data_IF_731421117884
#
_entry.id   IF_731421117884
#
_cell.length_a   1.000
_cell.length_b   1.000
_cell.length_c   1.000
_cell.angle_alpha   90.00
_cell.angle_beta   90.00
_cell.angle_gamma   90.00
#
_symmetry.space_group_name_H-M   'P 1'
#
loop_
_entity.id
_entity.type
_entity.pdbx_description
1 polymer ?
#
# COMPACT_ATOMS: atom_id res chain seq x y z
N UNK A 1 -27.13 27.49 11.93
CA UNK A 1 -26.24 26.82 12.59
C UNK A 1 -25.84 25.79 11.56
N UNK A 2 -26.69 25.02 10.40
CA UNK A 2 -25.47 24.62 9.60
C UNK A 2 -24.56 25.11 9.06
N UNK A 3 -24.12 26.52 9.27
CA UNK A 3 -23.33 27.03 8.62
C UNK A 3 -21.79 27.42 9.29
N UNK A 4 -22.24 27.21 10.80
CA UNK A 4 -20.75 26.94 11.32
C UNK A 4 -20.14 25.58 11.42
N UNK A 5 -21.04 24.82 11.31
CA UNK A 5 -20.41 23.12 11.38
C UNK A 5 -19.24 22.79 10.16
N UNK A 6 -20.03 23.76 9.00
CA UNK A 6 -19.58 23.15 7.98
C UNK A 6 -18.45 23.85 7.67
N UNK A 7 -17.76 25.38 8.51
CA UNK A 7 -17.04 26.54 8.50
C UNK A 7 -16.04 25.41 9.18
N UNK A 8 -16.20 24.80 10.67
CA UNK A 8 -15.26 24.12 11.28
C UNK A 8 -14.55 23.20 10.70
N UNK A 9 -15.36 22.58 10.11
CA UNK A 9 -14.65 21.64 8.94
C UNK A 9 -13.84 22.05 8.20
N UNK A 10 -14.23 23.11 7.30
CA UNK A 10 -13.72 23.20 6.41
C UNK A 10 -11.98 24.19 7.17
N UNK A 11 -12.25 25.14 8.14
CA UNK A 11 -11.31 24.93 8.92
C UNK A 11 -10.20 24.05 9.78
N UNK A 12 -10.69 23.10 9.79
CA UNK A 12 -10.26 21.83 10.45
C UNK A 12 -9.31 21.14 9.48
N UNK A 13 -9.61 21.33 8.07
CA UNK A 13 -9.56 20.55 6.67
C UNK A 13 -7.58 20.27 6.74
N UNK A 14 -7.25 21.68 6.67
CA UNK A 14 -5.68 21.56 6.67
C UNK A 14 -4.82 20.74 8.04
N UNK A 15 -5.48 20.38 8.98
CA UNK A 15 -5.00 19.84 10.13
C UNK A 15 -5.40 18.31 10.00
N UNK A 16 -6.45 17.46 9.32
CA UNK A 16 -7.10 16.73 8.42
C UNK A 16 -6.53 16.12 7.68
N UNK A 17 -5.79 17.05 6.68
CA UNK A 17 -4.67 16.73 5.47
C UNK A 17 -3.40 16.75 5.91
N UNK A 18 -2.73 16.94 7.24
CA UNK A 18 -1.58 16.85 7.62
C UNK A 18 -1.21 15.81 7.25
N UNK A 19 -0.09 14.98 6.57
CA UNK A 19 0.53 14.03 6.31
C UNK A 19 1.35 13.95 8.35
N UNK A 20 1.52 13.14 8.66
CA UNK A 20 1.90 12.74 10.06
C UNK A 20 3.35 11.89 9.59
N UNK A 21 3.55 11.30 8.56
CA UNK A 21 4.92 10.49 8.12
C UNK A 21 5.17 10.61 6.65
N UNK A 22 5.85 10.35 5.94
CA UNK A 22 6.29 10.20 4.80
C UNK A 22 7.27 9.69 4.35
N UNK A 23 7.10 8.00 3.88
CA UNK A 23 8.37 7.13 3.82
C UNK A 23 8.12 7.21 2.41
N UNK A 24 9.39 7.34 1.51
CA UNK A 24 10.30 7.84 0.28
C UNK A 24 10.58 6.25 0.16
N UNK A 25 10.49 5.69 -0.81
CA UNK A 25 10.88 4.54 -1.39
C UNK A 25 12.05 5.26 -2.56
N UNK A 26 13.03 3.94 -2.52
CA UNK A 26 14.44 4.34 -3.46
C UNK A 26 13.47 3.53 -4.76
N UNK A 27 13.28 2.77 -5.48
CA UNK A 27 11.95 2.22 -6.33
C UNK A 27 11.11 2.94 -6.55
N UNK A 28 10.54 3.60 -8.21
CA UNK A 28 9.18 4.06 -8.40
C UNK A 28 8.27 3.15 -8.18
N UNK A 29 7.48 3.53 -7.86
CA UNK A 29 5.88 2.63 -7.69
C UNK A 29 4.68 3.50 -8.76
N UNK A 30 4.21 2.51 -8.92
CA UNK A 30 3.24 2.55 -9.70
C UNK A 30 1.69 2.03 -9.07
N UNK A 31 1.00 3.17 -8.80
CA UNK A 31 0.03 4.05 -7.73
C UNK A 31 -1.08 2.69 -8.13
N UNK A 32 -1.68 2.59 -9.16
CA UNK A 32 -2.55 1.32 -9.74
C UNK A 32 -2.13 -0.30 -9.25
N UNK A 33 -0.93 -0.35 -9.53
CA UNK A 33 -0.32 -1.73 -9.04
C UNK A 33 0.06 -1.42 -7.29
N UNK A 34 0.55 -0.77 -7.01
CA UNK A 34 0.67 -0.77 -5.72
C UNK A 34 -0.76 -0.70 -4.90
N UNK A 35 -1.64 0.51 -5.12
CA UNK A 35 -2.98 0.51 -4.41
C UNK A 35 -3.62 -1.09 -4.61
N UNK A 36 -3.75 -2.09 -5.44
CA UNK A 36 -4.35 -3.39 -5.74
C UNK A 36 -3.52 -4.33 -5.05
N UNK A 37 -2.16 -3.85 -4.51
CA UNK A 37 -1.43 -4.73 -3.57
C UNK A 37 -2.00 -4.87 -2.00
N UNK A 38 -2.31 -3.16 -1.64
CA UNK A 38 -2.76 -2.65 -0.30
C UNK A 38 -4.32 -3.38 -0.08
N UNK A 39 -5.19 -3.36 -1.44
CA UNK A 39 -6.34 -4.00 -1.20
C UNK A 39 -6.40 -5.26 -1.05
N UNK A 40 -5.40 -6.03 -1.68
CA UNK A 40 -5.14 -7.71 -1.52
C UNK A 40 -4.34 -7.79 -0.25
N UNK A 41 -4.08 -7.00 0.53
CA UNK A 41 -3.52 -7.36 1.90
C UNK A 41 -4.30 -7.18 3.26
N UNK A 42 -5.62 -6.60 2.78
CA UNK A 42 -6.55 -6.04 3.33
C UNK A 42 -6.97 -4.94 3.97
N UNK A 43 -6.53 -3.63 3.48
CA UNK A 43 -6.93 -2.48 3.13
C UNK A 43 -7.87 -1.90 2.49
N UNK A 44 -9.16 -0.65 2.80
CA UNK A 44 -10.44 -0.71 2.34
C UNK A 44 -9.56 0.48 1.36
N UNK A 45 -9.97 0.77 0.18
CA UNK A 45 -9.80 1.94 -0.75
C UNK A 45 -11.06 3.08 -0.59
N UNK A 46 -10.81 4.06 0.06
CA UNK A 46 -11.53 4.79 -0.21
C UNK A 46 -11.38 6.07 -1.25
N UNK A 47 -12.60 6.28 -2.30
CA UNK A 47 -12.30 7.39 -3.04
C UNK A 47 -12.55 8.67 -2.73
N UNK A 48 -12.56 9.76 -2.57
CA UNK A 48 -12.59 10.87 -2.08
C UNK A 48 -12.42 11.81 -3.45
N UNK A 49 -14.08 12.38 -4.22
CA UNK A 49 -13.95 13.25 -4.93
C UNK A 49 -14.31 14.56 -4.51
N UNK A 50 -13.36 15.88 -5.06
CA UNK A 50 -13.38 17.20 -4.94
C UNK A 50 -13.81 17.47 -6.35
N UNK A 51 -13.81 18.71 -6.44
CA UNK A 51 -14.04 19.58 -7.58
C UNK A 51 -13.31 19.41 -8.60
N UNK A 52 -11.74 19.09 -8.32
CA UNK A 52 -11.27 19.19 -9.59
C UNK A 52 -10.31 17.76 -9.76
N UNK A 53 -10.21 16.71 -8.89
CA UNK A 53 -9.81 15.68 -8.47
C UNK A 53 -10.05 14.50 -7.52
N UNK A 54 -10.44 13.61 -7.86
CA UNK A 54 -10.30 12.20 -7.26
C UNK A 54 -8.94 11.85 -6.91
N UNK A 55 -8.97 11.55 -5.35
CA UNK A 55 -8.34 11.21 -4.91
C UNK A 55 -8.26 9.87 -3.85
N UNK A 56 -7.28 8.80 -4.26
CA UNK A 56 -7.63 7.37 -3.27
C UNK A 56 -6.78 7.33 -2.00
N UNK A 57 -7.32 6.90 -1.02
CA UNK A 57 -7.01 6.76 0.40
C UNK A 57 -7.30 5.16 0.91
N UNK A 58 -6.15 4.14 1.64
CA UNK A 58 -6.18 3.05 2.30
C UNK A 58 -6.43 3.44 3.35
N UNK A 59 -7.45 2.23 3.99
CA UNK A 59 -7.53 2.08 5.64
C UNK A 59 -7.38 0.66 5.87
N UNK A 60 -7.35 0.40 7.66
CA UNK A 60 -7.15 -0.61 8.10
C UNK A 60 -8.68 -1.05 8.31
N UNK A 61 -9.04 -1.72 8.13
CA UNK A 61 -10.34 -2.46 8.21
C UNK A 61 -10.59 -2.68 9.71
N UNK A 62 -10.49 -1.78 10.89
CA UNK A 62 -10.64 -1.71 12.07
C UNK A 62 -11.42 -1.78 12.95
N UNK A 63 -12.35 -2.98 13.05
CA UNK A 63 -13.44 -3.02 14.56
C UNK A 63 -13.03 -3.05 15.45
N UNK A 64 -13.16 -1.87 16.05
CA UNK A 64 -12.83 -0.79 17.31
C UNK A 64 -14.79 -0.44 17.12
N UNK A 65 -15.44 -1.58 17.21
CA UNK A 65 -16.70 -0.53 17.89
C UNK A 65 -16.26 0.20 19.53
N UNK A 66 -16.13 1.50 19.02
CA UNK A 66 -15.88 1.98 20.66
C UNK A 66 -17.37 1.68 21.43
N UNK A 67 -17.10 1.20 22.46
CA UNK A 67 -17.47 0.76 23.73
C UNK A 67 -18.55 1.28 24.39
N UNK A 68 -18.36 2.79 24.25
CA UNK A 68 -18.49 3.82 24.76
C UNK A 68 -19.15 5.28 23.88
N UNK A 69 -19.57 4.38 22.79
CA UNK A 69 -20.34 4.95 21.70
C UNK A 69 -20.63 3.87 20.56
N UNK A 70 -21.93 3.35 21.06
CA UNK A 70 -22.50 2.31 20.33
C UNK A 70 -23.11 2.74 19.29
N UNK A 71 -23.04 3.04 17.77
CA UNK A 71 -23.75 4.13 16.68
C UNK A 71 -23.16 4.91 15.85
N UNK A 72 -21.96 5.51 16.68
CA UNK A 72 -20.87 6.40 16.09
C UNK A 72 -20.01 5.60 14.70
N UNK A 73 -20.63 5.57 13.62
CA UNK A 73 -19.76 5.03 12.53
C UNK A 73 -18.44 5.87 12.59
N UNK A 74 -17.32 5.43 12.96
CA UNK A 74 -16.57 5.75 12.89
C UNK A 74 -15.68 6.62 11.56
N UNK A 75 -16.51 7.49 10.81
CA UNK A 75 -16.24 8.36 9.62
C UNK A 75 -15.92 9.64 10.73
N UNK A 76 -14.97 9.49 11.27
CA UNK A 76 -13.81 10.33 11.82
C UNK A 76 -12.89 10.13 10.33
N UNK A 77 -11.76 10.77 9.33
CA UNK A 77 -10.98 10.89 9.15
C UNK A 77 -9.90 10.32 9.80
N UNK A 78 -10.43 9.19 10.02
CA UNK A 78 -8.91 8.12 11.18
C UNK A 78 -7.70 7.61 10.67
N UNK A 79 -6.67 7.38 11.15
CA UNK A 79 -5.42 7.09 10.24
C UNK A 79 -5.39 6.73 8.86
N UNK A 80 -4.69 6.95 8.09
CA UNK A 80 -5.16 6.27 6.53
C UNK A 80 -3.31 6.71 6.07
N UNK A 81 -3.86 5.56 4.84
CA UNK A 81 -2.62 5.36 3.75
C UNK A 81 -2.49 6.23 2.39
N UNK A 82 -2.14 7.23 1.66
CA UNK A 82 -2.16 7.95 0.38
C UNK A 82 -1.01 7.23 -0.19
N UNK A 83 -0.95 7.12 -1.57
CA UNK A 83 0.42 6.76 -2.21
C UNK A 83 0.85 8.53 -2.78
N UNK A 84 2.07 8.64 -3.50
CA UNK A 84 2.37 9.79 -3.59
C UNK A 84 3.49 8.92 -5.12
N UNK A 85 3.01 8.82 -6.38
CA UNK A 85 3.81 7.92 -7.28
C UNK A 85 4.67 9.15 -7.97
N UNK A 86 4.56 10.67 -7.86
CA UNK A 86 5.54 11.54 -8.53
C UNK A 86 6.56 11.54 -7.50
N UNK A 87 6.66 11.39 -6.26
CA UNK A 87 7.51 11.29 -5.12
C UNK A 87 8.06 9.67 -4.64
N UNK A 88 7.58 9.05 -5.30
CA UNK A 88 7.04 7.10 -5.20
C UNK A 88 7.62 7.43 -3.28
N UNK A 89 6.24 7.86 -2.87
CA UNK A 89 6.35 8.04 -1.67
C UNK A 89 4.77 7.42 -1.03
N UNK A 90 5.09 6.52 0.49
CA UNK A 90 4.14 6.21 1.17
C UNK A 90 3.36 7.40 2.30
N UNK A 91 1.96 7.95 2.12
CA UNK A 91 1.96 8.80 2.68
C UNK A 91 0.92 8.64 4.11
N UNK A 92 1.36 8.62 5.66
CA UNK A 92 0.61 8.65 6.90
C UNK A 92 0.10 9.45 7.23
N UNK A 93 -1.55 9.44 7.43
CA UNK A 93 -1.70 10.67 7.90
C UNK A 93 -2.92 10.14 8.96
N UNK A 94 -3.47 11.19 10.00
CA UNK A 94 -3.86 10.79 10.89
C UNK A 94 -3.02 9.61 12.35
N UNK A 95 -1.60 9.28 11.88
CA UNK A 95 -1.03 8.72 12.80
C UNK A 95 -1.30 8.28 14.92
N UNK A 96 -1.61 7.33 14.94
CA UNK A 96 -1.87 7.15 15.66
C UNK A 96 -2.16 4.96 16.41
N UNK A 97 -2.22 5.07 17.53
CA UNK A 97 -2.26 3.31 17.95
C UNK A 97 -2.84 2.72 16.88
N UNK A 98 -3.97 2.71 16.21
CA UNK A 98 -5.01 2.12 15.45
C UNK A 98 -4.16 1.92 14.22
N UNK A 99 -3.12 2.76 13.73
CA UNK A 99 -3.09 2.74 12.40
C UNK A 99 -1.16 1.33 12.61
N UNK A 100 -0.80 1.54 13.73
CA UNK A 100 0.02 0.70 14.25
C UNK A 100 -0.53 -1.50 14.45
N UNK A 101 -1.64 -0.98 15.35
CA UNK A 101 -2.40 -1.87 15.05
C UNK A 101 -2.82 -2.74 14.33
N UNK A 102 -3.38 -2.10 13.23
CA UNK A 102 -3.68 -2.50 11.68
C UNK A 102 -2.50 -2.98 11.03
N UNK A 103 -1.27 -2.32 10.85
CA UNK A 103 0.15 -3.04 10.45
C UNK A 103 -0.07 -4.24 11.44
N UNK A 104 0.06 -4.53 12.45
CA UNK A 104 0.75 -5.69 13.43
C UNK A 104 -0.73 -7.21 12.85
N UNK A 105 -1.49 -6.81 12.84
CA UNK A 105 -2.32 -8.05 12.58
C UNK A 105 -2.14 -8.34 11.27
N UNK A 106 -1.77 -7.45 10.24
CA UNK A 106 -1.38 -8.02 8.81
C UNK A 106 0.06 -8.58 8.64
N UNK A 107 0.99 -8.19 9.58
CA UNK A 107 2.18 -8.76 9.85
C UNK A 107 2.55 -10.31 10.76
N UNK A 108 1.29 -10.09 11.72
CA UNK A 108 1.17 -11.46 12.41
C UNK A 108 0.03 -12.51 11.40
N UNK A 109 -0.85 -12.24 10.63
CA UNK A 109 -1.29 -13.34 9.91
C UNK A 109 -0.82 -13.97 8.81
N UNK A 110 0.82 -12.55 7.98
CA UNK A 110 1.22 -13.62 7.08
C UNK A 110 2.23 -14.02 7.80
N UNK A 111 2.39 -14.12 9.46
CA UNK A 111 4.00 -14.72 10.06
C UNK A 111 5.07 -13.73 9.52
N UNK A 112 5.08 -13.06 9.65
CA UNK A 112 6.44 -11.69 9.05
C UNK A 112 6.74 -11.97 10.46
N UNK A 113 5.53 -11.14 11.45
CA UNK A 113 6.01 -11.41 12.91
C UNK A 113 5.12 -12.22 14.01
N UNK A 114 5.53 -12.79 14.91
CA UNK A 114 4.79 -13.50 15.82
C UNK A 114 4.46 -12.63 17.28
N UNK A 115 3.22 -13.33 17.33
CA UNK A 115 2.27 -12.18 17.87
C UNK A 115 2.69 -12.85 19.43
N UNK A 116 3.17 -13.99 19.94
CA UNK A 116 3.68 -14.37 21.31
C UNK A 116 5.04 -13.46 21.69
N UNK A 117 5.84 -13.37 21.10
CA UNK A 117 7.00 -12.22 21.16
C UNK A 117 6.43 -10.73 20.72
N UNK A 118 5.63 -10.46 20.67
CA UNK A 118 5.05 -8.94 20.48
C UNK A 118 4.29 -9.02 22.06
N UNK A 119 3.31 -9.79 22.29
CA UNK A 119 2.87 -9.67 23.87
C UNK A 119 3.30 -10.31 24.97
N UNK A 120 4.66 -10.87 24.76
CA UNK A 120 6.19 -10.61 25.85
C UNK A 120 6.84 -9.53 25.96
N UNK A 121 6.55 -8.55 24.86
CA UNK A 121 7.57 -7.17 24.60
C UNK A 121 8.77 -7.46 24.38
N UNK A 122 9.34 -9.12 23.67
CA UNK A 122 10.43 -9.54 23.52
C UNK A 122 10.47 -8.57 22.22
N UNK A 123 9.88 -8.34 21.39
CA UNK A 123 10.59 -7.26 20.22
C UNK A 123 10.88 -6.02 20.50
N UNK A 124 9.94 -5.50 21.55
CA UNK A 124 10.28 -3.71 22.07
C UNK A 124 11.66 -4.05 22.78
N UNK A 125 12.16 -5.18 23.28
CA UNK A 125 13.49 -5.32 24.24
C UNK A 125 14.20 -5.85 23.16
N UNK A 126 14.23 -6.25 22.46
CA UNK A 126 15.43 -6.86 21.46
C UNK A 126 15.34 -5.96 19.80
N UNK A 127 14.54 -4.91 19.72
CA UNK A 127 14.46 -4.65 18.27
C UNK A 127 15.56 -4.62 17.37
N UNK A 128 17.01 -4.48 17.63
CA UNK A 128 17.66 -4.71 16.55
C UNK A 128 18.21 -6.09 15.98
N UNK A 129 17.69 -7.28 16.91
CA UNK A 129 17.58 -8.06 16.96
C UNK A 129 16.56 -9.09 15.19
N UNK A 130 15.51 -8.25 15.48
CA UNK A 130 14.71 -8.84 14.37
C UNK A 130 13.84 -7.22 13.37
N UNK A 131 15.31 -6.69 13.26
CA UNK A 131 14.95 -5.35 12.35
C UNK A 131 14.87 -5.76 10.61
N UNK A 132 13.69 -5.06 10.36
CA UNK A 132 14.12 -5.67 8.82
C UNK A 132 14.72 -4.53 8.25
N UNK A 133 15.64 -5.49 7.34
CA UNK A 133 16.27 -5.21 6.15
C UNK A 133 15.69 -3.82 4.98
N UNK A 134 15.54 -2.44 5.17
CA UNK A 134 14.83 -1.40 4.76
C UNK A 134 15.82 -1.17 3.79
N UNK A 135 17.10 -0.99 3.40
CA UNK A 135 17.82 -0.52 3.25
C UNK A 135 18.32 -0.04 1.39
N UNK A 136 17.70 -1.34 0.88
CA UNK A 136 17.59 -1.03 -0.65
C UNK A 136 15.57 -0.68 -1.33
N UNK A 137 14.98 -0.62 -0.10
CA UNK A 137 13.76 -0.19 -0.09
C UNK A 137 13.42 1.22 0.19
N UNK A 138 13.49 1.59 1.79
CA UNK A 138 13.10 3.26 2.04
C UNK A 138 14.77 3.96 1.71
N UNK A 139 14.48 5.20 1.13
CA UNK A 139 15.58 5.92 1.14
C UNK A 139 15.65 6.80 2.35
N UNK A 140 14.50 7.85 2.74
CA UNK A 140 14.39 8.30 4.30
C UNK A 140 12.67 8.37 4.63
N UNK A 141 12.27 8.10 6.09
CA UNK A 141 11.28 8.64 6.32
C UNK A 141 11.45 10.24 7.13
N UNK A 142 10.55 11.39 6.51
CA UNK A 142 10.14 12.29 7.44
C UNK A 142 8.65 12.27 8.62
N UNK A 143 9.45 12.61 9.52
CA UNK A 143 8.46 12.38 10.50
C UNK A 143 7.68 14.09 11.54
N UNK A 144 6.88 14.32 11.95
CA UNK A 144 6.47 15.57 11.87
C UNK A 144 6.54 15.51 13.59
N UNK A 145 5.96 14.16 14.56
CA UNK A 145 6.68 13.95 15.68
C UNK A 145 7.32 12.55 15.59
N UNK A 146 7.91 12.47 16.59
CA UNK A 146 9.22 11.50 16.54
C UNK A 146 8.64 10.11 16.84
N UNK A 147 8.72 9.16 16.04
CA UNK A 147 8.01 7.53 16.17
C UNK A 147 8.81 7.33 17.59
N UNK A 148 8.17 6.73 17.99
CA UNK A 148 8.71 5.52 18.80
C UNK A 148 9.39 4.72 18.45
N UNK A 149 10.84 4.06 18.74
CA UNK A 149 11.62 2.87 18.40
C UNK A 149 10.60 1.73 17.79
N UNK A 150 9.69 1.16 18.97
CA UNK A 150 8.92 -0.08 18.66
C UNK A 150 7.94 0.62 17.19
N UNK A 151 7.67 1.60 16.76
CA UNK A 151 6.68 1.73 16.41
C UNK A 151 7.45 2.31 15.01
N UNK A 152 8.45 2.65 15.19
CA UNK A 152 9.12 2.56 13.47
C UNK A 152 9.39 1.00 13.45
N UNK A 153 9.79 0.10 14.07
CA UNK A 153 10.13 -1.46 13.87
C UNK A 153 8.96 -1.52 13.10
N UNK A 154 7.80 -1.53 13.37
CA UNK A 154 6.47 -2.21 13.05
C UNK A 154 6.24 -1.96 11.55
N UNK A 155 6.28 -0.35 11.04
CA UNK A 155 6.40 0.37 10.04
C UNK A 155 7.40 -0.55 9.13
N UNK A 156 8.20 -0.31 9.60
CA UNK A 156 9.74 -0.60 8.38
C UNK A 156 9.34 -2.44 8.05
N UNK A 157 8.81 -2.79 9.05
CA UNK A 157 8.54 -4.72 8.40
C UNK A 157 7.21 -4.33 7.54
N UNK A 158 6.11 -3.46 8.10
CA UNK A 158 4.74 -3.39 7.07
C UNK A 158 5.20 -2.98 6.01
N UNK A 159 6.15 -2.34 5.48
CA UNK A 159 6.58 -1.59 3.93
C UNK A 159 7.12 -2.34 3.46
N UNK A 160 8.44 -3.04 3.88
CA UNK A 160 9.36 -4.32 3.61
C UNK A 160 8.42 -5.01 3.12
N UNK A 161 6.88 -5.80 3.64
CA UNK A 161 6.18 -6.84 3.02
C UNK A 161 5.51 -6.51 1.65
N UNK A 162 4.60 -5.17 1.99
CA UNK A 162 4.01 -4.50 0.74
C UNK A 162 5.03 -4.19 -0.60
N UNK A 163 6.07 -3.76 -0.14
CA UNK A 163 7.15 -3.75 -1.45
C UNK A 163 7.99 -5.12 -1.94
N UNK A 164 7.91 -6.39 -1.14
CA UNK A 164 8.16 -7.31 -1.70
C UNK A 164 6.53 -8.42 -2.64
N UNK A 165 5.87 -7.98 -2.13
CA UNK A 165 4.53 -8.46 -2.68
C UNK A 165 4.62 -7.79 -4.37
N UNK A 166 4.82 -6.24 -3.92
CA UNK A 166 4.98 -5.46 -5.14
C UNK A 166 5.64 -5.98 -6.32
N UNK A 167 6.69 -6.15 -5.99
CA UNK A 167 8.03 -6.67 -6.59
C UNK A 167 7.52 -7.91 -7.10
N UNK A 168 7.21 -9.22 -6.47
CA UNK A 168 6.51 -10.16 -6.89
C UNK A 168 5.27 -10.18 -8.13
N UNK A 169 4.74 -9.35 -7.65
CA UNK A 169 3.60 -9.09 -9.13
C UNK A 169 4.03 -8.55 -10.09
N UNK A 170 5.02 -7.74 -9.99
CA UNK A 170 5.53 -6.83 -11.24
C UNK A 170 6.79 -7.66 -12.11
N UNK A 171 7.36 -8.38 -11.55
CA UNK A 171 8.28 -9.51 -12.12
C UNK A 171 7.22 -10.48 -13.04
N UNK A 172 6.01 -11.23 -12.35
CA UNK A 172 5.33 -11.97 -12.78
C UNK A 172 4.64 -11.32 -14.22
N UNK A 173 4.53 -9.86 -14.48
CA UNK A 173 4.04 -9.01 -15.61
C UNK A 173 4.78 -9.28 -16.88
N UNK A 174 6.33 -9.02 -16.81
CA UNK A 174 7.09 -9.29 -17.75
C UNK A 174 6.99 -10.66 -18.26
N UNK A 175 7.13 -11.61 -18.23
CA UNK A 175 7.33 -12.84 -18.64
C UNK A 175 6.27 -12.95 -19.53
N UNK A 176 5.25 -12.78 -19.51
CA UNK A 176 4.24 -13.27 -20.28
C UNK A 176 3.90 -12.47 -21.20
N UNK A 177 4.95 -11.62 -21.78
CA UNK A 177 5.32 -10.50 -22.81
C UNK A 177 6.28 -11.27 -24.16
N UNK A 178 7.01 -12.21 -23.64
CA UNK A 178 7.80 -13.23 -24.11
C UNK A 178 6.93 -14.31 -25.29
N UNK A 179 5.69 -14.59 -25.39
CA UNK A 179 5.42 -15.44 -26.77
C UNK A 179 4.45 -14.88 -27.91
N UNK A 180 4.87 -13.36 -28.30
CA UNK A 180 4.35 -13.58 -29.60
C UNK A 180 5.14 -13.58 -30.21
N UNK A 181 6.05 -14.45 -31.13
CA UNK A 181 6.36 -14.11 -32.40
C UNK A 181 7.21 -15.57 -32.64
N UNK A 182 6.29 -17.00 -33.57
CA UNK A 182 7.60 -17.29 -33.88
C UNK A 182 6.39 -17.93 -35.36
N UNK A 183 6.05 -17.12 -36.57
CA UNK A 183 6.56 -17.34 -37.52
C UNK A 183 5.19 -18.29 -38.40
N UNK A 184 4.45 -17.77 -39.24
CA UNK A 184 5.07 -18.32 -41.17
C UNK A 184 4.43 -19.97 -41.00
N UNK A 185 2.51 -19.44 -41.35
CA UNK A 185 2.05 -20.06 -42.43
C UNK A 185 2.89 -20.44 -43.71
N UNK A 186 3.07 -21.86 -43.60
CA UNK A 186 3.39 -22.37 -45.20
C UNK A 186 2.33 -22.76 -46.21
N UNK A 187 2.24 -21.78 -46.88
CA UNK A 187 1.15 -21.99 -48.34
C UNK A 187 1.84 -23.22 -48.77
N UNK A 188 1.69 -24.07 -49.12
CA UNK A 188 2.02 -25.17 -50.19
C UNK A 188 1.32 -24.62 -51.49
N UNK A 189 1.85 -23.75 -52.23
CA UNK A 189 1.19 -23.77 -53.88
C UNK A 189 2.84 -24.65 -54.17
N UNK A 190 1.96 -25.63 -55.13
CA UNK A 190 2.30 -26.43 -56.13
C UNK A 190 1.86 -27.05 -57.10
N UNK A 191 1.89 -25.82 -58.53
CA UNK A 191 0.93 -25.73 -59.63
C UNK A 191 1.08 -27.18 -60.40
N UNK A 192 0.17 -27.62 -61.23
CA UNK A 192 0.79 -28.61 -61.64
C UNK A 192 0.79 -28.12 -63.26
N UNK A 193 1.96 -28.99 -63.56
CA UNK A 193 2.60 -28.77 -65.60
C UNK A 193 2.44 -30.54 -65.89
N UNK A 194 1.44 -29.95 -66.96
CA UNK A 194 0.92 -30.96 -67.40
C UNK A 194 1.55 -30.04 -69.14
N UNK A 195 2.28 -30.36 -69.86
CA UNK A 195 1.99 -30.35 -71.34
C UNK A 195 2.62 -31.57 -72.46
N UNK A 196 2.17 -31.74 -73.08
CA UNK A 196 1.98 -33.45 -73.83
C UNK A 196 2.79 -33.35 -75.32
N UNK A 197 3.17 -34.54 -75.49
CA UNK A 197 3.74 -34.59 -76.93
C UNK A 197 4.91 -34.08 -77.39
N UNK A 198 5.95 -35.01 -77.99
CA UNK A 198 6.15 -36.06 -79.04
C UNK A 198 6.59 -37.37 -78.74
#
# INVERSE_FOLDING_TARGET
MFGSFLNEIASKLPEINRKDKEIYLKDKIDEKVFGDILIKVGLISIEIKNSEKSEIYYKFSLYASNPNKPGMKDFVLGSHVKLDAEKSSICIYGYNENIISGMKKILFKEKILDEVYDKSEEYKNNLEKYEANTDDIIEKIEEKEKTEPYNLFIIKHFIKYIIDKYKEENISSEDNSANENNEDNKNITTNPFITNEE
#
